data_IF_860308621218
#
_entry.id   IF_860308621218
#
_cell.length_a   1.000
_cell.length_b   1.000
_cell.length_c   1.000
_cell.angle_alpha   90.00
_cell.angle_beta   90.00
_cell.angle_gamma   90.00
#
_symmetry.space_group_name_H-M   'P 1'
#
loop_
_entity.id
_entity.type
_entity.pdbx_description
1 polymer ?
#
# COMPACT_ATOMS: atom_id res chain seq x y z
N UNK A 1 -18.27 13.33 2.81
CA UNK A 1 -19.35 12.71 3.62
C UNK A 1 -18.99 11.99 5.10
N UNK A 2 -19.64 11.80 6.11
CA UNK A 2 -18.83 11.99 7.54
C UNK A 2 -19.87 10.29 8.23
N UNK A 3 -19.10 9.34 8.29
CA UNK A 3 -19.81 8.08 8.96
C UNK A 3 -19.72 7.77 10.21
N UNK A 4 -20.51 7.54 10.98
CA UNK A 4 -20.08 6.93 12.31
C UNK A 4 -20.19 5.34 12.94
N UNK A 5 -19.03 5.02 13.05
CA UNK A 5 -18.98 3.49 13.54
C UNK A 5 -18.19 3.58 14.92
N UNK A 6 -19.58 2.79 15.90
CA UNK A 6 -19.10 2.32 16.86
C UNK A 6 -18.11 0.95 16.92
N UNK A 7 -17.00 0.86 17.33
CA UNK A 7 -16.13 -0.35 17.92
C UNK A 7 -16.55 -1.08 19.34
N UNK A 8 -16.64 -1.98 19.29
CA UNK A 8 -16.15 -2.65 21.02
C UNK A 8 -14.93 -3.74 20.17
N UNK A 9 -13.80 -3.32 20.98
CA UNK A 9 -12.46 -4.25 21.00
C UNK A 9 -12.49 -4.96 22.02
N UNK A 10 -11.95 -6.20 21.09
CA UNK A 10 -11.56 -7.16 22.49
C UNK A 10 -9.83 -6.90 23.19
N UNK A 11 -9.97 -7.61 23.91
CA UNK A 11 -8.49 -7.55 24.41
C UNK A 11 -7.29 -7.54 23.48
N UNK A 12 -7.62 -8.66 22.69
CA UNK A 12 -6.59 -8.74 22.19
C UNK A 12 -6.29 -7.55 21.15
N UNK A 13 -7.46 -6.62 20.40
CA UNK A 13 -7.10 -6.14 19.27
C UNK A 13 -6.69 -4.34 20.67
N UNK A 14 -7.52 -4.35 21.85
CA UNK A 14 -7.07 -3.27 22.65
C UNK A 14 -5.25 -3.82 23.03
N UNK A 15 -4.82 -4.33 23.26
CA UNK A 15 -3.23 -4.50 23.42
C UNK A 15 -2.45 -4.14 22.77
N UNK A 16 -2.73 -4.23 20.79
CA UNK A 16 -2.41 -4.23 19.95
C UNK A 16 -2.31 -2.67 19.43
N UNK A 17 -3.22 -2.39 20.22
CA UNK A 17 -3.50 -0.25 19.56
C UNK A 17 -2.87 0.18 21.11
N UNK A 18 -2.52 -0.20 22.42
CA UNK A 18 -2.67 0.47 23.19
C UNK A 18 -1.29 1.12 23.10
N UNK A 19 -0.24 0.95 22.53
CA UNK A 19 1.27 1.63 22.62
C UNK A 19 0.79 2.29 21.92
N UNK A 20 0.11 2.68 20.75
CA UNK A 20 -0.30 4.19 20.04
C UNK A 20 -1.00 4.96 20.34
N UNK A 21 -1.98 4.44 21.67
CA UNK A 21 -2.46 5.70 22.49
C UNK A 21 -2.05 6.56 23.97
N UNK A 22 -1.07 5.94 24.13
CA UNK A 22 0.27 6.14 25.20
C UNK A 22 0.97 7.20 25.04
N UNK A 23 0.33 8.55 25.04
CA UNK A 23 1.39 10.13 24.89
C UNK A 23 2.94 9.19 25.30
N UNK A 24 3.55 9.50 24.70
CA UNK A 24 5.49 9.51 25.10
C UNK A 24 5.71 8.45 24.63
N UNK A 25 5.01 6.80 24.38
CA UNK A 25 5.53 5.91 24.05
C UNK A 25 6.03 6.37 22.88
N UNK A 26 6.90 5.39 22.09
CA UNK A 26 7.89 5.35 21.42
C UNK A 26 6.85 5.09 19.81
N UNK A 27 5.60 4.38 19.84
CA UNK A 27 4.91 4.06 18.87
C UNK A 27 3.83 5.12 18.66
N UNK A 28 3.48 6.09 19.51
CA UNK A 28 3.04 7.20 19.75
C UNK A 28 3.24 7.85 18.68
N UNK A 29 5.17 8.23 19.39
CA UNK A 29 5.57 9.43 18.77
C UNK A 29 5.41 9.30 17.41
N UNK A 30 5.73 7.85 16.60
CA UNK A 30 6.13 7.31 15.40
C UNK A 30 4.88 7.34 14.45
N UNK A 31 3.47 7.14 14.86
CA UNK A 31 2.09 7.52 14.53
C UNK A 31 2.13 9.32 14.40
N UNK A 32 2.69 9.89 15.44
CA UNK A 32 1.69 11.51 15.42
C UNK A 32 3.04 12.33 14.48
N UNK A 33 4.48 11.42 14.35
CA UNK A 33 5.12 11.79 12.85
C UNK A 33 4.36 11.47 11.62
N UNK A 34 4.57 10.35 11.37
CA UNK A 34 3.20 9.85 10.46
C UNK A 34 1.96 10.98 10.47
N UNK A 35 1.04 10.93 11.02
CA UNK A 35 0.23 12.13 11.09
C UNK A 35 0.15 13.62 10.78
N UNK A 36 1.43 13.76 11.12
CA UNK A 36 2.30 15.23 10.41
C UNK A 36 2.57 15.17 8.97
N UNK A 37 2.78 14.21 8.67
CA UNK A 37 3.55 13.58 7.35
C UNK A 37 2.20 13.71 6.31
N UNK A 38 1.47 13.22 6.33
CA UNK A 38 0.10 13.53 6.10
C UNK A 38 -1.17 14.29 6.24
N UNK A 39 -0.52 15.16 6.54
CA UNK A 39 -1.66 16.49 7.06
C UNK A 39 -2.39 16.45 8.08
N UNK A 40 -2.63 15.35 8.86
CA UNK A 40 -2.91 14.93 9.68
C UNK A 40 -2.78 15.43 11.09
N UNK A 41 -3.36 17.12 11.93
CA UNK A 41 -3.44 17.09 12.58
C UNK A 41 -2.44 17.02 14.30
N UNK A 42 -2.56 17.56 15.35
CA UNK A 42 -2.14 16.82 16.55
C UNK A 42 -3.14 16.16 16.86
N UNK A 43 -2.53 14.79 17.45
CA UNK A 43 -3.47 14.08 17.51
C UNK A 43 -3.40 14.11 19.22
N UNK A 44 -4.87 14.08 19.42
CA UNK A 44 -5.61 15.03 20.80
C UNK A 44 -6.43 14.20 21.40
N UNK A 45 -6.44 12.93 20.80
CA UNK A 45 -7.84 12.09 21.21
C UNK A 45 -7.06 10.22 21.14
N UNK A 46 -7.81 9.52 21.57
CA UNK A 46 -7.79 7.92 21.41
C UNK A 46 -8.80 8.39 20.01
N UNK A 47 -9.48 8.42 20.00
CA UNK A 47 -10.63 8.60 18.68
C UNK A 47 -9.63 8.87 17.63
N UNK A 48 -9.12 9.92 17.84
CA UNK A 48 -8.07 10.92 16.47
C UNK A 48 -6.47 9.51 16.00
N UNK A 49 -6.27 9.22 17.51
CA UNK A 49 -5.15 8.33 16.88
C UNK A 49 -5.21 6.98 16.37
N UNK A 50 -7.32 6.61 16.45
CA UNK A 50 -7.21 5.40 15.93
C UNK A 50 -7.86 5.67 14.60
N UNK A 51 -8.36 7.02 14.21
CA UNK A 51 -8.49 7.34 12.43
C UNK A 51 -6.93 7.64 11.91
N UNK A 52 -6.21 7.82 12.44
CA UNK A 52 -4.74 7.92 11.84
C UNK A 52 -4.18 6.62 11.73
N UNK A 53 -4.32 5.33 12.75
CA UNK A 53 -3.78 4.19 12.67
C UNK A 53 -4.95 3.49 11.67
N UNK A 54 -6.12 3.92 11.58
CA UNK A 54 -7.02 3.56 10.21
C UNK A 54 -6.40 4.15 8.78
N UNK A 55 -6.00 5.26 9.11
CA UNK A 55 -5.37 5.61 7.67
C UNK A 55 -4.10 5.07 7.19
N UNK A 56 -3.50 4.85 7.76
CA UNK A 56 -1.89 4.30 8.11
C UNK A 56 -1.88 2.82 7.78
N UNK A 57 -2.66 2.17 8.06
CA UNK A 57 -3.15 0.50 7.86
C UNK A 57 -3.57 0.54 6.45
N UNK A 58 -4.60 1.53 6.07
CA UNK A 58 -5.42 1.61 4.29
C UNK A 58 -4.19 1.94 3.89
N UNK A 59 -3.43 2.89 4.10
CA UNK A 59 -2.03 3.00 3.22
C UNK A 59 -1.07 1.84 3.16
N UNK A 60 -0.37 1.67 4.04
CA UNK A 60 0.49 0.24 4.06
C UNK A 60 -0.36 -0.91 3.19
N UNK A 61 -1.89 -1.31 3.79
CA UNK A 61 -2.14 -2.66 2.61
C UNK A 61 -2.29 -1.72 1.09
N UNK A 62 -2.42 -0.97 0.78
CA UNK A 62 -2.69 -0.46 -0.51
C UNK A 62 -1.55 -0.33 -1.57
N UNK A 63 0.21 -0.02 -0.61
CA UNK A 63 1.28 -0.34 -0.77
C UNK A 63 1.07 -2.36 -1.34
N UNK A 64 1.10 -2.95 -0.47
CA UNK A 64 0.97 -4.55 -0.72
C UNK A 64 -0.34 -5.29 -2.02
N UNK A 65 -1.18 -4.13 -1.81
CA UNK A 65 -2.10 -4.35 -3.42
C UNK A 65 -1.16 -3.78 -4.63
N UNK A 66 -0.47 -3.29 -4.35
CA UNK A 66 0.28 -2.45 -6.01
C UNK A 66 1.23 -3.77 -6.18
N UNK A 67 2.02 -4.29 -5.21
CA UNK A 67 2.87 -4.93 -5.07
C UNK A 67 2.24 -6.35 -5.54
N UNK A 68 1.01 -6.65 -5.34
CA UNK A 68 0.30 -8.11 -5.93
C UNK A 68 0.16 -7.58 -7.34
N UNK A 69 -0.64 -6.45 -7.70
CA UNK A 69 -0.89 -6.22 -8.89
C UNK A 69 0.17 -6.29 -10.23
N UNK A 70 1.60 -6.11 -9.93
CA UNK A 70 2.71 -5.90 -10.63
C UNK A 70 3.19 -7.41 -11.04
N UNK A 71 3.22 -7.87 -9.66
CA UNK A 71 2.92 -9.56 -9.68
C UNK A 71 2.37 -10.24 -10.65
N UNK A 72 1.04 -10.43 -10.31
CA UNK A 72 0.10 -10.70 -11.42
C UNK A 72 0.38 -10.16 -13.11
N UNK A 73 0.81 -8.67 -13.13
CA UNK A 73 1.30 -8.67 -14.37
C UNK A 73 2.57 -8.91 -15.03
N UNK A 74 3.54 -8.69 -14.31
CA UNK A 74 4.72 -9.54 -14.67
C UNK A 74 4.14 -11.14 -14.89
N UNK A 75 3.62 -11.96 -14.03
CA UNK A 75 3.26 -13.38 -14.42
C UNK A 75 2.65 -13.48 -16.10
N UNK A 76 1.48 -12.42 -16.04
CA UNK A 76 0.96 -12.94 -17.07
C UNK A 76 2.00 -12.40 -18.57
N UNK A 77 2.28 -11.38 -18.55
CA UNK A 77 3.68 -10.71 -19.41
C UNK A 77 4.44 -11.43 -19.66
N UNK A 78 5.04 -12.67 -18.49
CA UNK A 78 6.23 -13.71 -19.01
C UNK A 78 5.44 -14.90 -19.05
N UNK A 79 4.27 -14.81 -19.37
CA UNK A 79 3.20 -16.32 -19.99
C UNK A 79 4.30 -17.04 -21.09
N UNK A 80 4.14 -18.21 -21.45
CA UNK A 80 4.89 -18.34 -23.07
C UNK A 80 3.87 -17.99 -24.25
N UNK A 81 3.21 -17.49 -24.20
CA UNK A 81 2.40 -17.64 -25.21
C UNK A 81 2.70 -15.66 -25.36
N UNK A 82 2.94 -15.16 -24.62
CA UNK A 82 2.93 -13.66 -24.82
C UNK A 82 4.45 -13.46 -25.03
N UNK A 83 5.94 -13.98 -24.35
CA UNK A 83 6.72 -14.25 -24.89
C UNK A 83 7.11 -14.37 -26.12
N UNK A 84 6.49 -15.99 -26.95
CA UNK A 84 6.78 -16.31 -28.47
C UNK A 84 6.21 -14.63 -29.16
N UNK A 85 5.16 -14.66 -28.83
CA UNK A 85 4.64 -13.41 -30.01
C UNK A 85 5.60 -11.94 -30.19
N UNK A 86 5.84 -11.99 -29.02
CA UNK A 86 6.83 -10.91 -28.61
C UNK A 86 8.41 -11.17 -29.28
N UNK A 87 8.90 -12.27 -29.29
CA UNK A 87 9.94 -12.68 -29.85
C UNK A 87 9.87 -12.70 -31.70
N UNK A 88 8.93 -13.47 -31.95
CA UNK A 88 8.26 -13.07 -33.56
C UNK A 88 8.19 -11.65 -34.07
N UNK A 89 7.48 -10.47 -33.07
CA UNK A 89 7.68 -9.57 -33.47
C UNK A 89 8.85 -8.61 -33.70
N UNK A 90 9.73 -9.25 -32.99
CA UNK A 90 11.76 -8.43 -32.91
C UNK A 90 12.24 -8.98 -33.83
N UNK A 91 12.02 -10.51 -34.09
CA UNK A 91 12.36 -10.91 -35.46
C UNK A 91 11.96 -10.51 -36.78
N UNK A 92 10.47 -9.94 -36.71
CA UNK A 92 9.76 -9.50 -38.20
C UNK A 92 10.75 -7.82 -38.12
N UNK A 93 10.85 -6.84 -36.94
CA UNK A 93 11.53 -5.96 -37.06
C UNK A 93 12.65 -5.67 -37.53
N UNK A 94 13.90 -6.86 -37.13
CA UNK A 94 15.03 -7.28 -37.49
C UNK A 94 15.51 -7.15 -38.94
N UNK A 95 14.58 -8.28 -39.29
CA UNK A 95 14.82 -8.60 -41.04
C UNK A 95 14.05 -6.72 -41.73
N UNK A 96 13.28 -6.71 -41.01
CA UNK A 96 12.99 -5.28 -41.43
C UNK A 96 13.71 -4.24 -42.27
N UNK A 97 14.63 -3.82 -40.61
CA UNK A 97 15.88 -3.40 -40.68
C UNK A 97 16.92 -3.18 -41.40
N UNK A 98 17.45 -4.80 -41.55
CA UNK A 98 18.22 -5.43 -42.17
C UNK A 98 17.81 -5.46 -43.72
N UNK A 99 17.04 -5.49 -44.06
CA UNK A 99 16.22 -5.12 -45.53
C UNK A 99 16.47 -3.82 -46.02
N UNK A 100 16.74 -2.67 -44.98
CA UNK A 100 16.59 -1.26 -45.36
C UNK A 100 18.42 -0.51 -45.11
N UNK A 101 18.63 -1.90 -44.93
CA UNK A 101 20.67 -1.55 -44.92
C UNK A 101 21.38 -1.80 -46.34
#
# INVERSE_FOLDING_TARGET
MSKRVSLILKDADEAAIEPYLNEGSMAFEVLRQWASRHGEGDIKSEAAALRVLLQAGAEALQEHVLDAGYASLAGEFNSEPAHAERRSARDRYARRTERHL
#
